data_IF_086754248929
#
_entry.id   IF_086754248929
#
_cell.length_a   1.000
_cell.length_b   1.000
_cell.length_c   1.000
_cell.angle_alpha   90.00
_cell.angle_beta   90.00
_cell.angle_gamma   90.00
#
_symmetry.space_group_name_H-M   'P 1'
#
loop_
_entity.id
_entity.type
_entity.pdbx_description
1 polymer ?
#
# COMPACT_ATOMS: atom_id res chain seq x y z
N UNK A 1 -7.56 -3.34 3.52
CA UNK A 1 -6.98 -1.60 4.28
C UNK A 1 -7.97 -1.86 5.29
N UNK A 2 -9.24 -0.75 4.88
CA UNK A 2 -10.09 -0.64 5.73
C UNK A 2 -10.03 -0.57 7.30
N UNK A 3 -10.30 -2.21 7.51
CA UNK A 3 -11.00 -3.09 8.33
C UNK A 3 -9.31 -2.91 9.96
N UNK A 4 -8.22 -2.34 9.12
CA UNK A 4 -6.96 -2.41 9.99
C UNK A 4 -6.65 -1.01 10.42
N UNK A 5 -7.32 -0.09 10.29
CA UNK A 5 -7.67 1.24 10.93
C UNK A 5 -8.87 1.21 12.13
N UNK A 6 -9.37 -0.03 12.61
CA UNK A 6 -10.49 0.07 13.55
C UNK A 6 -9.82 -0.52 14.57
N UNK A 7 -9.65 -0.10 15.98
CA UNK A 7 -8.87 -0.89 16.96
C UNK A 7 -9.99 -1.45 17.53
N UNK A 8 -11.29 -2.01 17.45
CA UNK A 8 -12.24 -3.04 18.36
C UNK A 8 -11.76 -4.42 16.89
N UNK A 9 -11.79 -4.12 15.55
CA UNK A 9 -11.30 -5.03 14.68
C UNK A 9 -9.72 -5.76 15.01
N UNK A 10 -9.00 -5.00 14.92
CA UNK A 10 -7.84 -5.66 15.27
C UNK A 10 -7.65 -6.29 16.91
N UNK A 11 -7.90 -5.52 17.63
CA UNK A 11 -8.15 -6.47 19.17
C UNK A 11 -8.96 -7.65 18.91
N UNK A 12 -9.90 -7.77 17.86
CA UNK A 12 -10.38 -9.25 18.18
C UNK A 12 -9.29 -10.04 16.93
N UNK A 13 -8.94 -9.92 16.13
CA UNK A 13 -8.25 -10.71 14.83
C UNK A 13 -6.92 -10.89 15.65
N UNK A 14 -6.57 -10.10 16.64
CA UNK A 14 -5.13 -10.49 17.21
C UNK A 14 -5.29 -10.88 18.63
N UNK A 15 -6.35 -11.65 18.81
CA UNK A 15 -6.65 -12.11 19.85
C UNK A 15 -6.12 -13.66 19.18
N UNK A 16 -5.11 -14.92 20.24
CA UNK A 16 -4.55 -15.83 19.64
C UNK A 16 -5.61 -16.90 20.08
N UNK A 17 -5.88 -16.80 21.36
CA UNK A 17 -6.87 -17.56 22.01
C UNK A 17 -7.83 -16.70 23.13
N UNK A 18 -9.25 -16.96 23.45
CA UNK A 18 -10.18 -16.59 24.14
C UNK A 18 -10.84 -17.95 24.52
N UNK A 19 -11.04 -18.29 25.93
CA UNK A 19 -11.88 -18.75 26.63
C UNK A 19 -13.27 -17.59 26.59
N UNK A 20 -14.67 -18.15 26.52
CA UNK A 20 -16.11 -17.42 26.38
C UNK A 20 -16.87 -18.27 27.46
N UNK A 21 -17.59 -17.89 28.23
CA UNK A 21 -18.97 -18.20 29.17
C UNK A 21 -20.14 -18.04 28.56
N UNK A 22 -21.18 -19.03 28.61
CA UNK A 22 -22.61 -18.71 28.82
C UNK A 22 -22.81 -17.55 29.53
N UNK A 23 -23.71 -17.08 29.39
CA UNK A 23 -24.73 -16.27 30.58
C UNK A 23 -24.68 -16.96 32.03
N UNK A 24 -24.99 -18.02 31.66
CA UNK A 24 -25.26 -18.85 33.35
C UNK A 24 -23.97 -19.37 33.50
N UNK A 25 -22.64 -19.74 32.47
CA UNK A 25 -21.61 -19.52 33.83
C UNK A 25 -21.43 -21.20 33.81
N UNK A 26 -22.47 -22.25 33.04
CA UNK A 26 -22.17 -23.46 32.81
C UNK A 26 -21.30 -24.26 32.23
N UNK A 27 -21.42 -23.27 30.32
CA UNK A 27 -20.23 -23.83 29.26
C UNK A 27 -19.24 -22.99 29.10
N UNK A 28 -18.30 -23.12 28.74
CA UNK A 28 -16.75 -22.80 28.58
C UNK A 28 -16.43 -23.35 27.10
N UNK A 29 -15.87 -22.02 26.55
CA UNK A 29 -15.72 -22.49 24.99
C UNK A 29 -14.03 -21.77 24.79
N UNK A 30 -13.38 -22.40 23.83
CA UNK A 30 -12.13 -22.45 24.42
C UNK A 30 -11.84 -21.60 23.10
N UNK A 31 -11.64 -20.67 22.50
CA UNK A 31 -11.52 -20.15 20.74
C UNK A 31 -9.93 -19.91 20.53
N UNK A 32 -9.98 -21.00 19.64
CA UNK A 32 -8.27 -20.58 19.37
C UNK A 32 -8.25 -19.57 17.71
N UNK A 33 -7.69 -18.73 17.51
CA UNK A 33 -7.52 -18.09 15.94
C UNK A 33 -6.86 -19.07 14.61
N UNK A 34 -7.90 -18.76 13.97
CA UNK A 34 -7.04 -20.06 12.74
C UNK A 34 -5.56 -19.07 11.93
N UNK A 35 -5.62 -17.86 12.43
CA UNK A 35 -4.64 -17.45 11.74
C UNK A 35 -2.98 -18.11 12.08
N UNK A 36 -2.21 -19.04 11.71
CA UNK A 36 -1.18 -19.53 11.30
C UNK A 36 -0.61 -18.81 11.62
N UNK A 37 -0.42 -17.56 10.95
CA UNK A 37 0.66 -16.42 10.45
C UNK A 37 0.65 -15.27 11.79
N UNK A 38 -0.42 -15.24 12.44
CA UNK A 38 -0.53 -14.60 13.24
C UNK A 38 0.61 -14.33 14.18
N UNK A 39 1.47 -12.91 14.35
CA UNK A 39 2.63 -12.72 15.21
C UNK A 39 2.42 -11.39 14.70
N UNK A 40 1.96 -10.17 15.70
CA UNK A 40 2.29 -8.76 15.71
C UNK A 40 3.76 -8.36 16.00
N UNK A 41 4.52 -8.94 16.83
CA UNK A 41 6.31 -8.74 16.89
C UNK A 41 6.62 -9.13 15.66
N UNK A 42 6.54 -9.93 14.71
CA UNK A 42 6.77 -10.63 13.54
C UNK A 42 6.28 -9.25 12.26
N UNK A 43 4.86 -8.76 12.96
CA UNK A 43 4.35 -7.87 12.01
C UNK A 43 3.12 -8.32 11.70
N UNK A 44 2.65 -9.33 11.54
CA UNK A 44 1.26 -9.73 11.21
C UNK A 44 0.81 -9.43 11.89
N UNK A 45 -0.63 -8.49 11.69
CA UNK A 45 -1.32 -7.45 13.17
C UNK A 45 -2.62 -8.03 12.81
N UNK A 46 -3.12 -9.01 11.29
CA UNK A 46 -4.63 -9.25 11.41
C UNK A 46 -4.31 -9.97 10.13
N UNK A 47 -5.55 -11.29 10.18
CA UNK A 47 -6.08 -12.15 9.29
C UNK A 47 -7.20 -12.61 9.44
N UNK A 48 -7.80 -13.30 8.47
CA UNK A 48 -8.57 -13.99 8.33
C UNK A 48 -8.77 -15.10 7.14
N UNK A 49 -9.07 -16.52 7.56
CA UNK A 49 -9.09 -17.14 6.32
C UNK A 49 -10.22 -18.00 6.34
N UNK A 50 -10.58 -18.36 4.82
CA UNK A 50 -12.09 -19.17 4.64
C UNK A 50 -11.66 -19.89 3.40
N UNK A 51 -13.05 -21.36 3.73
CA UNK A 51 -12.67 -22.13 2.77
C UNK A 51 -13.96 -22.21 2.53
N UNK A 52 -14.43 -22.85 1.17
CA UNK A 52 -15.32 -23.38 0.79
C UNK A 52 -15.20 -24.60 -0.73
N UNK A 53 -15.82 -25.79 -0.97
CA UNK A 53 -15.27 -26.09 -2.22
C UNK A 53 -15.05 -25.96 -3.50
N UNK A 54 -15.68 -24.85 -4.25
CA UNK A 54 -15.49 -23.45 -5.12
C UNK A 54 -14.68 -22.80 -4.96
N UNK A 55 -14.35 -21.98 -3.58
CA UNK A 55 -13.70 -21.31 -3.78
C UNK A 55 -12.24 -21.42 -3.10
N UNK A 56 -11.78 -22.77 -3.41
CA UNK A 56 -10.64 -23.28 -2.72
C UNK A 56 -10.26 -22.65 -1.33
N UNK A 57 -9.17 -22.30 -0.81
CA UNK A 57 -8.30 -21.90 0.36
C UNK A 57 -8.16 -20.79 0.15
N UNK A 58 -8.83 -19.67 0.90
CA UNK A 58 -8.47 -18.12 0.81
C UNK A 58 -8.02 -17.65 2.07
N UNK A 59 -7.27 -16.72 1.79
CA UNK A 59 -6.64 -15.94 3.12
C UNK A 59 -6.26 -14.62 2.93
N UNK A 60 -6.49 -13.73 3.48
CA UNK A 60 -6.16 -12.13 3.48
C UNK A 60 -5.65 -12.04 5.12
N UNK A 61 -4.75 -10.98 5.09
CA UNK A 61 -3.97 -10.97 6.41
C UNK A 61 -3.31 -8.95 5.91
N UNK A 62 -2.83 -8.65 7.08
CA UNK A 62 -2.15 -7.43 7.26
C UNK A 62 -0.84 -7.48 7.81
N UNK A 63 0.21 -7.13 6.94
CA UNK A 63 1.54 -6.74 7.92
C UNK A 63 1.33 -5.71 7.53
N UNK A 64 2.53 -5.44 9.47
CA UNK A 64 2.59 -4.03 9.73
C UNK A 64 4.14 -3.94 9.79
N UNK A 65 5.39 -3.02 9.79
CA UNK A 65 6.19 -2.59 10.56
C UNK A 65 6.60 -1.40 10.65
N UNK A 66 7.62 -0.82 10.76
CA UNK A 66 8.00 0.55 10.58
C UNK A 66 7.77 1.64 9.05
N UNK A 67 8.31 1.14 8.08
CA UNK A 67 8.23 2.38 6.98
C UNK A 67 6.83 1.54 6.03
N UNK A 68 5.77 0.86 6.31
CA UNK A 68 4.54 -0.02 5.69
C UNK A 68 3.79 -0.65 6.46
N UNK A 69 2.80 -0.63 5.66
CA UNK A 69 1.39 -1.53 5.85
C UNK A 69 1.24 -2.15 4.53
N UNK A 70 1.48 -3.91 4.48
CA UNK A 70 0.66 -4.65 3.24
C UNK A 70 -0.40 -5.25 3.52
N UNK A 71 -1.52 -5.10 2.63
CA UNK A 71 -2.33 -6.04 2.52
C UNK A 71 -2.83 -6.59 1.69
N UNK A 72 -2.44 -8.33 1.79
CA UNK A 72 -2.28 -9.62 0.89
C UNK A 72 -4.07 -10.24 0.98
N UNK A 73 -3.84 -10.46 -0.09
CA UNK A 73 -5.27 -10.94 -0.43
C UNK A 73 -5.05 -12.46 -1.07
N UNK A 74 -5.16 -13.51 -0.69
CA UNK A 74 -5.16 -15.15 -1.40
C UNK A 74 -6.33 -15.69 -1.75
N UNK A 75 -6.89 -15.67 -3.08
CA UNK A 75 -8.03 -16.28 -3.44
C UNK A 75 -7.33 -17.80 -4.22
N UNK A 76 -8.28 -18.51 -3.86
CA UNK A 76 -8.13 -20.37 -4.56
C UNK A 76 -6.71 -20.87 -4.60
N UNK A 77 -6.21 -20.68 -3.00
CA UNK A 77 -4.93 -21.39 -3.00
C UNK A 77 -4.75 -22.09 -2.42
N UNK A 78 -4.90 -23.21 -3.65
CA UNK A 78 -5.11 -24.88 -3.22
C UNK A 78 -6.40 -25.11 -2.62
N UNK A 79 -6.72 -26.57 -2.50
CA UNK A 79 -7.95 -27.47 -2.08
C UNK A 79 -7.17 -28.73 -1.37
N UNK A 80 -8.00 -29.48 -0.62
CA UNK A 80 -7.37 -30.69 -0.17
C UNK A 80 -6.89 -31.51 -0.71
N UNK A 81 -5.74 -32.20 -0.74
CA UNK A 81 -4.77 -31.69 0.77
C UNK A 81 -3.98 -30.74 1.33
N UNK A 82 -4.00 -29.68 0.11
CA UNK A 82 -3.01 -28.80 0.05
C UNK A 82 -3.40 -27.72 0.61
N UNK A 83 -3.92 -27.72 2.10
CA UNK A 83 -3.75 -26.49 3.22
C UNK A 83 -3.15 -25.44 3.64
N UNK A 84 -1.90 -25.62 2.85
CA UNK A 84 -0.35 -25.22 3.94
C UNK A 84 -0.41 -24.19 2.63
N UNK A 85 -0.07 -23.95 1.40
CA UNK A 85 -0.07 -22.99 0.16
C UNK A 85 -0.29 -21.62 0.60
N UNK A 86 -1.79 -21.08 1.37
CA UNK A 86 -1.43 -19.56 1.34
C UNK A 86 -0.69 -19.21 2.72
N UNK A 87 -0.30 -20.04 3.29
CA UNK A 87 0.66 -19.75 4.62
C UNK A 87 2.31 -19.77 4.07
N UNK A 88 2.36 -20.34 3.11
CA UNK A 88 3.68 -19.78 2.19
C UNK A 88 3.93 -18.84 1.37
N UNK A 89 3.01 -18.75 0.76
CA UNK A 89 2.38 -17.50 -0.42
C UNK A 89 2.16 -16.03 0.44
N UNK A 90 1.87 -16.02 1.21
CA UNK A 90 1.88 -14.93 1.99
C UNK A 90 3.16 -14.63 2.87
N UNK A 91 3.74 -15.31 2.59
CA UNK A 91 4.74 -15.25 3.44
C UNK A 91 6.17 -14.54 1.77
N UNK A 92 5.97 -15.18 1.07
CA UNK A 92 6.18 -15.28 -0.37
C UNK A 92 6.24 -13.28 -0.35
N UNK A 93 4.47 -13.19 -0.62
CA UNK A 93 4.27 -11.91 -1.03
C UNK A 93 4.57 -10.81 0.31
N UNK A 94 4.81 -11.21 1.51
CA UNK A 94 5.56 -10.64 2.49
C UNK A 94 6.83 -9.87 2.08
N UNK A 95 7.57 -10.62 1.66
CA UNK A 95 8.97 -10.96 1.26
C UNK A 95 9.19 -9.89 0.10
N UNK A 96 8.13 -10.11 -0.71
CA UNK A 96 8.48 -9.31 -2.01
C UNK A 96 8.18 -7.89 -1.30
N UNK A 97 6.67 -7.77 -0.86
CA UNK A 97 6.73 -6.59 -0.49
C UNK A 97 7.59 -5.57 0.51
N UNK A 98 8.42 -6.25 0.93
CA UNK A 98 9.82 -5.92 1.51
C UNK A 98 10.52 -4.72 0.64
N UNK A 99 10.52 -5.70 -0.55
CA UNK A 99 11.84 -4.90 -1.45
C UNK A 99 11.35 -3.45 -2.15
N UNK A 100 10.06 -3.09 -1.87
CA UNK A 100 9.91 -2.14 -1.98
C UNK A 100 10.02 -0.77 -1.42
N UNK A 101 10.34 0.32 -1.39
CA UNK A 101 10.63 0.88 -0.69
C UNK A 101 9.77 2.29 -1.40
N UNK A 102 9.48 3.65 -0.80
CA UNK A 102 9.29 4.80 -0.90
C UNK A 102 10.27 5.84 -1.62
N UNK A 103 9.64 5.90 -2.81
CA UNK A 103 10.45 6.91 -3.96
C UNK A 103 9.65 8.43 -4.17
N UNK A 104 10.71 9.08 -3.19
CA UNK A 104 9.98 10.49 -3.90
C UNK A 104 11.10 11.05 -5.18
N UNK A 105 10.38 11.64 -5.72
CA UNK A 105 10.34 11.99 -7.55
C UNK A 105 9.79 13.57 -7.49
N UNK A 106 10.78 14.32 -7.63
CA UNK A 106 10.02 15.84 -7.44
C UNK A 106 9.94 16.32 -6.37
N UNK A 107 10.79 17.06 -5.68
CA UNK A 107 10.48 18.31 -4.69
C UNK A 107 10.89 19.33 -5.36
N UNK A 108 10.79 20.30 -4.74
CA UNK A 108 10.28 21.73 -5.29
C UNK A 108 11.50 22.78 -6.08
N UNK A 109 12.67 21.32 -5.65
CA UNK A 109 14.61 21.58 -6.57
C UNK A 109 13.91 21.52 -7.74
N UNK A 110 13.17 21.18 -8.65
CA UNK A 110 13.29 21.04 -10.26
C UNK A 110 12.27 22.56 -11.05
N UNK A 111 13.03 23.16 -11.73
CA UNK A 111 12.82 24.06 -12.41
C UNK A 111 13.04 24.33 -13.83
N UNK A 112 11.94 24.48 -14.59
CA UNK A 112 12.40 24.39 -15.99
C UNK A 112 12.08 25.87 -16.40
N UNK A 113 13.35 26.10 -17.17
CA UNK A 113 13.30 27.94 -17.85
C UNK A 113 12.89 27.96 -18.96
N UNK A 114 11.59 28.61 -19.18
CA UNK A 114 10.81 28.69 -20.72
C UNK A 114 10.85 29.60 -21.02
N UNK A 115 10.73 29.88 -22.20
CA UNK A 115 10.81 31.08 -23.12
C UNK A 115 10.12 31.95 -23.40
N UNK A 116 9.60 33.23 -23.08
CA UNK A 116 8.72 34.08 -22.81
C UNK A 116 8.50 35.34 -23.96
N UNK A 117 7.92 35.12 -25.19
CA UNK A 117 7.38 36.25 -25.94
C UNK A 117 6.42 37.57 -25.55
N UNK A 118 6.73 38.49 -25.99
CA UNK A 118 5.94 39.55 -25.66
C UNK A 118 5.85 39.91 -24.17
N UNK A 119 7.30 39.30 -23.65
CA UNK A 119 7.03 39.80 -22.06
C UNK A 119 8.37 40.89 -21.79
N UNK A 120 8.13 41.25 -20.34
CA UNK A 120 9.05 42.25 -20.03
C UNK A 120 10.78 41.18 -19.70
N UNK A 121 10.58 40.37 -19.36
CA UNK A 121 11.16 39.09 -18.67
C UNK A 121 11.65 38.34 -20.57
N UNK A 122 12.34 37.36 -20.62
CA UNK A 122 12.81 37.16 -21.63
C UNK A 122 12.56 35.28 -21.65
N UNK A 123 12.67 34.90 -19.88
CA UNK A 123 12.22 33.29 -19.44
C UNK A 123 11.57 33.79 -18.58
N UNK A 124 10.39 32.45 -18.14
CA UNK A 124 9.70 32.85 -16.74
C UNK A 124 10.58 31.05 -16.07
N UNK A 125 10.31 30.64 -15.27
CA UNK A 125 10.34 29.44 -13.99
C UNK A 125 8.89 28.96 -14.09
N UNK A 126 9.21 27.82 -14.37
CA UNK A 126 8.31 26.55 -14.48
C UNK A 126 8.78 25.59 -13.05
N UNK A 127 8.04 25.54 -12.18
CA UNK A 127 8.10 25.01 -10.82
C UNK A 127 6.50 23.56 -11.05
N UNK A 128 6.78 22.27 -10.13
CA UNK A 128 6.38 21.69 -10.45
C UNK A 128 6.00 21.94 -8.68
N UNK A 129 4.17 22.01 -8.30
CA UNK A 129 3.54 22.26 -7.73
C UNK A 129 3.33 21.20 -6.15
N UNK A 130 3.67 19.89 -6.96
CA UNK A 130 3.50 19.03 -5.78
C UNK A 130 5.13 17.95 -6.06
N UNK A 131 4.97 17.25 -5.26
CA UNK A 131 5.83 16.03 -5.30
C UNK A 131 5.28 14.93 -5.34
N UNK A 132 5.62 13.90 -6.01
CA UNK A 132 5.36 12.90 -6.50
C UNK A 132 6.14 11.98 -5.63
N UNK A 133 5.22 10.85 -4.68
CA UNK A 133 5.86 9.11 -3.79
C UNK A 133 5.10 8.33 -4.45
N UNK A 134 5.95 7.74 -4.61
CA UNK A 134 5.05 5.91 -4.44
C UNK A 134 6.15 4.68 -4.52
N UNK A 135 5.77 3.71 -4.58
CA UNK A 135 6.41 2.36 -4.09
C UNK A 135 6.84 1.93 -5.45
N UNK A 136 8.48 1.96 -5.08
CA UNK A 136 9.67 1.03 -6.14
C UNK A 136 10.06 0.03 -5.61
N UNK A 137 10.59 -0.76 -5.70
CA UNK A 137 12.38 -1.57 -5.58
C UNK A 137 12.97 -1.48 -6.78
N UNK A 138 14.50 -1.94 -6.24
CA UNK A 138 15.52 -1.03 -7.44
C UNK A 138 15.54 -1.94 -8.33
N UNK A 139 14.60 -2.71 -9.20
CA UNK A 139 14.75 -3.18 -10.54
C UNK A 139 13.97 -2.65 -11.21
N UNK A 140 13.16 -1.62 -10.54
CA UNK A 140 12.18 -1.25 -11.29
C UNK A 140 12.45 0.39 -12.04
N UNK A 141 12.59 0.10 -13.86
CA UNK A 141 12.57 1.84 -14.26
C UNK A 141 11.78 2.18 -14.08
N UNK A 142 12.08 3.67 -13.71
CA UNK A 142 10.97 5.32 -13.94
C UNK A 142 11.66 5.95 -14.93
N UNK A 143 10.42 6.55 -15.81
CA UNK A 143 10.73 6.97 -16.20
C UNK A 143 9.97 8.57 -16.66
N UNK A 144 10.54 9.45 -16.50
CA UNK A 144 9.82 10.83 -16.11
C UNK A 144 9.43 11.59 -17.64
N UNK A 145 8.76 12.13 -17.71
CA UNK A 145 8.35 12.89 -18.62
C UNK A 145 7.39 14.30 -18.69
N UNK A 146 8.44 15.22 -19.10
CA UNK A 146 7.79 16.47 -18.59
C UNK A 146 7.01 17.28 -20.21
N UNK A 147 5.65 17.12 -20.08
CA UNK A 147 5.02 17.59 -21.18
C UNK A 147 4.51 19.25 -20.96
N UNK A 148 5.73 20.12 -21.52
CA UNK A 148 5.53 21.34 -21.09
C UNK A 148 5.65 22.47 -22.38
N UNK A 149 5.23 23.64 -22.53
CA UNK A 149 5.44 24.57 -23.98
C UNK A 149 6.99 24.85 -23.93
N UNK A 150 7.41 24.69 -25.14
CA UNK A 150 8.33 25.43 -25.73
C UNK A 150 8.77 26.97 -25.51
N UNK A 151 7.15 27.44 -25.54
CA UNK A 151 7.30 28.86 -25.55
C UNK A 151 6.30 29.54 -24.84
N UNK A 152 6.35 30.44 -24.02
CA UNK A 152 4.69 31.38 -23.82
C UNK A 152 4.42 32.78 -24.55
N UNK A 153 3.91 32.75 -24.29
CA UNK A 153 3.40 34.62 -24.59
C UNK A 153 3.08 35.40 -23.13
N UNK A 154 3.47 36.65 -23.20
CA UNK A 154 2.93 37.45 -22.08
C UNK A 154 1.55 37.70 -22.40
N UNK A 155 0.55 38.13 -21.15
CA UNK A 155 0.93 37.95 -19.65
C UNK A 155 0.99 36.64 -19.23
N UNK A 156 1.90 36.15 -18.44
CA UNK A 156 2.54 34.89 -17.83
C UNK A 156 2.02 35.22 -16.48
N UNK A 157 0.78 33.81 -16.12
CA UNK A 157 0.42 34.32 -14.55
C UNK A 157 0.57 33.22 -13.59
N UNK A 158 1.64 33.30 -12.96
CA UNK A 158 1.78 32.39 -11.48
C UNK A 158 0.77 31.44 -10.68
N UNK A 159 -0.61 31.82 -11.23
CA UNK A 159 -1.61 30.69 -10.73
C UNK A 159 -1.79 30.05 -11.69
N UNK A 160 -1.46 29.95 -12.80
CA UNK A 160 -2.18 29.36 -14.33
C UNK A 160 -1.03 27.94 -14.37
N UNK A 161 -1.52 26.74 -14.47
CA UNK A 161 -0.81 25.26 -15.18
C UNK A 161 -0.62 25.57 -16.25
N UNK A 162 1.03 25.44 -16.72
CA UNK A 162 1.28 25.72 -18.20
C UNK A 162 2.08 24.40 -18.44
N UNK A 163 1.86 23.06 -18.01
CA UNK A 163 2.03 21.60 -18.33
C UNK A 163 2.07 20.31 -17.16
N UNK A 164 2.48 19.35 -17.74
CA UNK A 164 2.23 18.46 -17.07
C UNK A 164 3.56 17.25 -16.50
N UNK A 165 4.17 16.78 -15.74
CA UNK A 165 5.15 16.13 -15.47
C UNK A 165 4.35 14.30 -15.25
N UNK A 166 4.55 13.43 -16.14
CA UNK A 166 4.08 12.17 -15.89
C UNK A 166 5.64 11.29 -15.43
N UNK A 167 4.96 10.15 -14.71
CA UNK A 167 6.26 9.25 -14.24
C UNK A 167 5.67 7.98 -13.92
#
# INVERSE_FOLDING_TARGET
AYCINNEDFLYITQTVSKTISDTTGRYHYQLNNKNRLLNPDEGIISGKTGFTNKAGYCYVCAYKDKNRTLCIALLACGWPPNKNYKWSDARYLIALGKQYSRQKYFNNEYTFYIPVSKGKNSFCELIPDCSIEFLACEDDSVTIQADIPEMLSAPVNSAQIYGTINI
#
